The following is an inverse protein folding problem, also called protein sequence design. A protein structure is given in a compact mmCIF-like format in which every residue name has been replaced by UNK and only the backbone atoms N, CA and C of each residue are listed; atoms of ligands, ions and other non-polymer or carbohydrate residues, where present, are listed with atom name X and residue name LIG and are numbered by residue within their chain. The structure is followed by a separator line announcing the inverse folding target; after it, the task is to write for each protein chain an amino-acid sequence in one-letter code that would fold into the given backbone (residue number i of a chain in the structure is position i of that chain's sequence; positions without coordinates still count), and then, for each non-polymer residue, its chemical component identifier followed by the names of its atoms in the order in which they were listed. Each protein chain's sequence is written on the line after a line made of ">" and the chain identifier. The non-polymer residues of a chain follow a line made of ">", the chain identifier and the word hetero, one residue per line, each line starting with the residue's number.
data_IF_266567717194
#
_entry.id   IF_266567717194
#
_cell.length_a   1.000
_cell.length_b   1.000
_cell.length_c   1.000
_cell.angle_alpha   90.00
_cell.angle_beta   90.00
_cell.angle_gamma   90.00
#
_symmetry.space_group_name_H-M   'P 1'
#
loop_
_entity.id
_entity.type
_entity.pdbx_description
1 polymer ?
#
# COMPACT_ATOMS: atom_id res chain seq x y z
N UNK A 1 -8.99 22.83 -5.41
CA UNK A 1 -8.14 22.23 -4.14
C UNK A 1 -6.73 22.11 -5.01
N UNK A 2 -5.68 22.29 -4.38
CA UNK A 2 -4.42 21.92 -5.52
C UNK A 2 -3.85 20.45 -5.59
N UNK A 3 -3.54 20.30 -6.95
CA UNK A 3 -2.68 18.93 -7.03
C UNK A 3 -2.02 18.44 -5.74
N UNK A 4 -1.10 19.34 -5.17
CA UNK A 4 -0.28 19.56 -4.24
C UNK A 4 -1.14 18.09 -3.11
N UNK A 5 -2.00 18.90 -2.47
CA UNK A 5 -3.32 18.45 -1.44
C UNK A 5 -3.36 17.13 -1.49
N UNK A 6 -3.96 16.63 -2.43
CA UNK A 6 -4.14 15.14 -3.41
C UNK A 6 -3.18 14.24 -3.26
N UNK A 7 -1.80 14.57 -3.48
CA UNK A 7 -0.55 14.31 -3.46
C UNK A 7 -0.13 14.20 -1.56
N UNK A 8 -0.04 14.63 -1.00
CA UNK A 8 0.36 14.78 -0.21
C UNK A 8 -1.14 14.01 1.31
N UNK A 9 -2.68 14.17 0.88
CA UNK A 9 -3.26 13.04 1.66
C UNK A 9 -2.56 11.95 1.34
N UNK A 10 -2.54 11.44 0.11
CA UNK A 10 -2.47 9.92 -0.73
C UNK A 10 -1.35 9.44 -0.34
N UNK A 11 -0.26 10.55 0.27
CA UNK A 11 1.04 9.78 0.98
C UNK A 11 0.69 9.41 2.20
N UNK A 12 -0.30 10.62 2.96
CA UNK A 12 -0.35 10.06 4.66
C UNK A 12 -1.33 8.76 5.03
N UNK A 13 -2.90 8.95 3.49
CA UNK A 13 -3.51 7.39 3.72
C UNK A 13 -2.15 5.96 3.45
N UNK A 14 -1.43 6.16 2.54
CA UNK A 14 -0.60 5.17 2.17
C UNK A 14 0.31 5.11 3.55
N UNK A 15 1.24 5.46 4.26
CA UNK A 15 1.44 5.29 5.06
C UNK A 15 0.95 4.93 6.19
N UNK A 16 0.06 5.40 6.58
CA UNK A 16 -1.11 4.78 7.43
C UNK A 16 -1.27 3.21 7.30
N UNK A 17 -1.77 3.19 5.84
CA UNK A 17 -2.31 1.75 5.28
C UNK A 17 -0.96 0.79 5.54
N UNK A 18 0.15 1.35 5.46
CA UNK A 18 1.37 0.46 5.90
C UNK A 18 2.05 -0.25 7.44
N UNK A 19 1.37 1.49 8.06
CA UNK A 19 1.89 1.05 9.47
C UNK A 19 1.04 -0.19 9.96
N UNK A 20 -0.44 -0.15 9.49
CA UNK A 20 -1.07 -0.66 10.03
C UNK A 20 -1.35 -2.17 9.73
N UNK A 21 -0.98 -2.42 8.79
CA UNK A 21 -1.03 -3.77 8.10
C UNK A 21 0.06 -4.54 8.31
N UNK A 22 1.34 -3.55 8.71
CA UNK A 22 2.39 -4.40 9.43
C UNK A 22 2.24 -4.83 10.73
N UNK A 23 1.78 -3.65 11.36
CA UNK A 23 1.38 -4.30 12.90
C UNK A 23 0.60 -5.79 12.84
N UNK A 24 -0.72 -5.72 12.01
CA UNK A 24 -1.76 -6.72 11.92
C UNK A 24 -0.76 -8.25 11.16
N UNK A 25 0.44 -8.04 10.52
CA UNK A 25 0.90 -9.33 9.79
C UNK A 25 2.10 -9.29 11.00
N UNK A 26 2.33 -8.77 11.48
CA UNK A 26 3.46 -9.27 12.89
C UNK A 26 2.65 -10.10 13.91
N UNK A 27 0.85 -9.66 14.24
CA UNK A 27 -0.20 -10.20 15.30
C UNK A 27 -0.07 -11.49 14.54
N UNK A 28 -0.40 -11.42 13.26
CA UNK A 28 -1.00 -12.85 12.88
C UNK A 28 -0.10 -14.27 13.39
N UNK A 29 -1.16 -15.02 13.55
CA UNK A 29 -0.72 -16.77 13.42
C UNK A 29 0.42 -17.11 12.17
N UNK A 30 0.37 -16.64 11.05
CA UNK A 30 1.59 -16.86 10.44
C UNK A 30 2.56 -17.58 10.40
N UNK A 31 3.54 -18.40 10.14
CA UNK A 31 4.80 -18.69 10.16
C UNK A 31 5.54 -17.22 9.45
N UNK A 32 6.59 -17.47 9.37
CA UNK A 32 7.86 -16.45 9.29
C UNK A 32 7.35 -15.90 7.83
N UNK A 33 7.36 -17.27 6.76
CA UNK A 33 7.79 -17.38 5.71
C UNK A 33 6.25 -15.88 5.13
N UNK A 34 5.24 -16.80 5.55
CA UNK A 34 4.60 -15.98 5.46
C UNK A 34 4.06 -14.95 5.77
N UNK A 35 4.48 -14.29 6.91
CA UNK A 35 4.72 -13.24 7.42
C UNK A 35 5.25 -12.65 6.21
N UNK A 36 6.57 -12.90 5.98
CA UNK A 36 7.21 -12.32 4.71
C UNK A 36 6.51 -12.20 3.50
N UNK A 37 5.44 -12.99 2.84
CA UNK A 37 5.11 -13.02 1.83
C UNK A 37 3.82 -11.91 1.85
N UNK A 38 3.29 -11.54 3.38
CA UNK A 38 1.77 -10.26 3.25
C UNK A 38 3.09 -9.11 2.92
N UNK A 39 3.91 -9.09 4.50
CA UNK A 39 4.52 -7.72 3.81
C UNK A 39 4.93 -7.72 2.54
N UNK A 40 5.47 -8.20 1.70
CA UNK A 40 6.14 -8.24 0.58
C UNK A 40 4.28 -7.84 -0.06
N UNK A 41 3.43 -8.23 -0.37
CA UNK A 41 2.20 -7.70 -1.09
C UNK A 41 1.78 -6.70 -0.76
N UNK A 42 1.82 -5.90 1.09
CA UNK A 42 1.57 -4.98 0.67
C UNK A 42 1.98 -3.98 0.35
N UNK A 43 3.55 -4.15 0.24
CA UNK A 43 4.51 -3.10 -0.30
C UNK A 43 3.88 -2.93 -2.09
N UNK A 44 4.29 -4.34 -2.57
CA UNK A 44 3.53 -4.26 -3.98
C UNK A 44 2.53 -3.64 -4.68
N UNK A 45 1.57 -3.54 -3.42
CA UNK A 45 0.00 -2.82 -3.68
C UNK A 45 0.10 -1.85 -4.20
N UNK A 46 0.74 -0.74 -4.30
CA UNK A 46 0.85 0.74 -4.21
C UNK A 46 1.34 0.63 -6.37
N UNK A 47 2.26 -0.03 -6.14
CA UNK A 47 2.64 -0.33 -7.38
C UNK A 47 1.89 -1.02 -8.33
N UNK A 48 0.87 -1.78 -8.28
CA UNK A 48 -0.26 -2.52 -8.94
C UNK A 48 -1.16 -1.40 -8.71
N UNK A 49 -1.42 -0.23 -7.92
CA UNK A 49 -2.44 0.40 -8.03
C UNK A 49 -2.01 1.86 -9.00
N UNK A 50 -0.77 2.24 -8.96
CA UNK A 50 -0.45 2.86 -9.59
C UNK A 50 -0.27 2.57 -11.58
N UNK A 51 -0.24 1.36 -11.39
CA UNK A 51 -0.01 0.87 -13.05
C UNK A 51 -1.94 1.20 -13.61
N UNK A 52 -2.52 0.64 -12.64
CA UNK A 52 -3.67 0.53 -12.68
C UNK A 52 -4.54 2.04 -12.86
N UNK A 53 -3.79 3.07 -12.07
CA UNK A 53 -4.53 4.38 -12.60
C UNK A 53 -3.76 4.94 -13.83
N UNK A 54 -2.53 4.24 -14.22
CA UNK A 54 -1.90 4.68 -15.20
C UNK A 54 -2.32 4.50 -16.98
N UNK A 55 -3.06 3.44 -16.33
CA UNK A 55 -3.91 2.06 -17.92
C UNK A 55 -5.21 2.90 -17.66
N UNK A 56 -5.88 2.85 -16.71
CA UNK A 56 -7.30 4.15 -16.70
C UNK A 56 -7.17 5.56 -17.26
N UNK A 57 -6.23 6.59 -16.80
CA UNK A 57 -5.95 7.63 -17.69
C UNK A 57 -5.47 7.37 -19.35
N UNK A 58 -5.28 6.80 -19.81
CA UNK A 58 -5.15 6.08 -21.07
C UNK A 58 -6.41 5.89 -22.09
N UNK A 59 -7.30 5.67 -21.22
CA UNK A 59 -8.35 5.02 -22.03
C UNK A 59 -9.18 5.83 -21.91
#
# INVERSE_FOLDING_TARGET
>A
MSTTVYYEAFLIIFLAFIIFSSFEILKSPYNTSGKFLWFSMVLFMPFLGSILFHWYRKG
#
